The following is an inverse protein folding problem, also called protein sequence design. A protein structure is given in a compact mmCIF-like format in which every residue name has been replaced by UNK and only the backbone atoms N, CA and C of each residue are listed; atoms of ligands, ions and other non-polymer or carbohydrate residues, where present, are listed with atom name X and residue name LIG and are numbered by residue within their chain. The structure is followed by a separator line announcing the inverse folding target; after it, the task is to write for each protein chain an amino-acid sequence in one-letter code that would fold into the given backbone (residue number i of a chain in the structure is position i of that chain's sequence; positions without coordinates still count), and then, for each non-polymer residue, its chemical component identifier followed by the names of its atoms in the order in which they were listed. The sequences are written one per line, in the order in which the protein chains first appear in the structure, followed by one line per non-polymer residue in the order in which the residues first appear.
data_IF_264320226834
#
_entry.id   IF_264320226834
#
_cell.length_a   1.000
_cell.length_b   1.000
_cell.length_c   1.000
_cell.angle_alpha   90.00
_cell.angle_beta   90.00
_cell.angle_gamma   90.00
#
_symmetry.space_group_name_H-M   'P 1'
#
loop_
_entity.id
_entity.type
_entity.pdbx_description
1 polymer ?
#
# COMPACT_ATOMS: atom_id res chain seq x y z
N UNK A 1 2.85 -6.12 6.73
CA UNK A 1 3.27 -6.53 8.35
C UNK A 1 4.05 -7.41 8.25
N UNK A 2 3.42 -8.60 8.08
CA UNK A 2 3.75 -10.02 8.75
C UNK A 2 5.55 -10.51 8.00
N UNK A 3 5.48 -10.01 6.70
CA UNK A 3 7.30 -10.13 6.17
C UNK A 3 7.87 -9.28 6.23
N UNK A 4 7.84 -7.73 6.63
CA UNK A 4 9.19 -6.50 6.54
C UNK A 4 8.91 -6.32 8.12
N UNK A 5 7.68 -6.02 8.52
CA UNK A 5 7.98 -4.98 10.02
C UNK A 5 7.81 -5.83 11.09
N UNK A 6 7.25 -6.80 11.24
CA UNK A 6 7.13 -7.59 11.99
C UNK A 6 7.06 -9.62 11.91
N UNK A 7 8.09 -9.77 11.20
CA UNK A 7 8.70 -11.11 10.94
C UNK A 7 8.75 -11.99 12.43
N UNK A 8 8.13 -13.57 12.33
CA UNK A 8 8.28 -14.25 13.58
C UNK A 8 9.41 -14.05 14.45
N UNK A 9 10.76 -13.75 13.42
CA UNK A 9 11.63 -14.01 14.43
C UNK A 9 11.85 -12.42 15.05
N UNK A 10 11.26 -10.92 14.82
CA UNK A 10 11.10 -10.02 15.39
C UNK A 10 9.99 -9.66 16.11
N UNK A 11 9.19 -10.56 16.18
CA UNK A 11 7.90 -10.42 17.75
C UNK A 11 7.53 -12.09 17.62
N UNK A 12 8.82 -12.06 18.59
CA UNK A 12 8.79 -13.69 19.53
C UNK A 12 7.40 -13.78 20.17
N UNK A 13 7.12 -12.88 21.05
CA UNK A 13 6.06 -13.02 21.98
C UNK A 13 4.32 -12.57 21.81
N UNK A 14 4.46 -12.52 20.05
CA UNK A 14 3.40 -12.16 19.32
C UNK A 14 2.22 -11.43 19.64
N UNK A 15 3.07 -10.30 19.78
CA UNK A 15 2.74 -8.90 19.95
C UNK A 15 1.61 -8.37 19.05
N UNK A 16 2.09 -8.76 17.74
CA UNK A 16 1.98 -8.41 16.30
C UNK A 16 0.69 -9.53 16.00
N UNK A 17 0.97 -10.32 16.36
CA UNK A 17 -0.36 -11.59 15.58
C UNK A 17 -1.45 -11.42 15.46
N UNK A 18 -2.44 -10.60 16.20
CA UNK A 18 -3.89 -10.17 15.75
C UNK A 18 -3.72 -9.15 14.58
N UNK A 19 -3.03 -8.04 14.60
CA UNK A 19 -2.77 -7.21 13.73
C UNK A 19 -2.02 -7.58 12.16
N UNK A 20 -1.23 -9.03 12.59
CA UNK A 20 -0.71 -9.47 10.67
C UNK A 20 -2.08 -9.91 10.16
N UNK A 21 -2.91 -10.79 11.04
CA UNK A 21 -4.05 -11.31 10.44
C UNK A 21 -5.24 -10.59 9.72
N UNK A 22 -5.27 -9.57 10.90
CA UNK A 22 -6.02 -8.67 10.57
C UNK A 22 -6.12 -7.02 10.94
N UNK A 23 -5.79 -6.11 10.16
CA UNK A 23 -5.15 -4.87 10.06
C UNK A 23 -6.34 -3.76 11.37
N UNK A 24 -7.57 -4.40 11.56
CA UNK A 24 -8.37 -3.26 12.08
C UNK A 24 -8.10 -3.85 13.54
N UNK A 25 -7.33 -5.26 14.26
CA UNK A 25 -7.27 -5.35 15.24
C UNK A 25 -5.88 -4.73 15.89
N UNK A 26 -5.20 -3.99 14.95
CA UNK A 26 -3.77 -3.29 15.22
C UNK A 26 -4.53 -2.31 16.31
N UNK A 27 -3.22 -2.48 17.28
CA UNK A 27 -3.27 -0.83 18.37
C UNK A 27 -2.92 0.36 17.57
N UNK A 28 -3.16 1.63 18.53
CA UNK A 28 -2.49 2.97 17.83
C UNK A 28 -1.57 2.66 18.35
N UNK A 29 -0.71 2.13 18.74
CA UNK A 29 1.19 1.93 18.17
C UNK A 29 1.75 1.06 17.65
N UNK A 30 0.85 0.53 17.37
CA UNK A 30 1.10 -0.83 16.38
C UNK A 30 1.08 -0.11 14.45
N UNK A 31 -0.37 0.86 14.66
CA UNK A 31 -0.38 1.62 13.71
C UNK A 31 0.43 2.73 13.46
N UNK A 32 0.82 3.82 14.47
CA UNK A 32 1.67 4.27 14.89
C UNK A 32 3.41 3.86 13.98
N UNK A 33 3.56 2.96 14.35
CA UNK A 33 4.98 2.28 14.07
C UNK A 33 4.41 2.32 12.33
N UNK A 34 3.66 1.68 11.61
CA UNK A 34 3.63 1.36 10.68
C UNK A 34 3.85 2.87 9.67
N UNK A 35 3.03 4.08 10.30
CA UNK A 35 3.20 4.91 9.48
C UNK A 35 4.38 5.64 9.87
N UNK A 36 5.03 5.14 10.67
CA UNK A 36 6.94 5.33 10.84
C UNK A 36 7.08 4.71 9.41
N UNK A 37 7.55 3.52 9.58
CA UNK A 37 7.48 2.61 7.97
C UNK A 37 7.40 3.83 7.07
N UNK A 38 5.92 4.22 6.69
CA UNK A 38 5.38 4.59 5.36
C UNK A 38 6.04 6.44 5.41
N UNK A 39 6.63 6.90 6.35
CA UNK A 39 7.40 8.13 6.47
C UNK A 39 8.85 7.87 5.80
N UNK A 40 9.41 6.93 6.03
CA UNK A 40 10.88 6.30 5.87
C UNK A 40 10.41 5.80 4.22
N UNK A 41 9.32 5.07 3.93
CA UNK A 41 9.19 4.80 2.65
C UNK A 41 9.20 5.63 1.82
N UNK A 42 8.13 7.02 2.22
CA UNK A 42 8.44 7.82 1.00
C UNK A 42 9.37 9.05 0.52
N UNK A 43 10.07 8.97 2.19
CA UNK A 43 11.42 9.60 1.93
C UNK A 43 12.99 8.73 1.08
N UNK A 44 12.60 7.45 1.26
CA UNK A 44 13.87 7.01 0.34
C UNK A 44 13.32 7.10 -1.04
N UNK A 45 11.69 6.89 -1.62
CA UNK A 45 11.41 7.20 -2.91
C UNK A 45 11.63 8.11 -3.63
N UNK A 46 11.89 9.36 -2.69
CA UNK A 46 11.18 10.83 -3.04
C UNK A 46 12.48 11.03 -4.09
N UNK A 47 13.58 10.48 -4.18
CA UNK A 47 14.76 10.46 -4.84
C UNK A 47 14.09 10.14 -6.56
N UNK A 48 13.29 9.19 -6.41
CA UNK A 48 12.71 9.04 -7.73
C UNK A 48 11.93 9.06 -8.51
N UNK A 49 10.88 10.18 -7.37
CA UNK A 49 9.33 10.84 -8.03
C UNK A 49 10.00 11.74 -9.07
N UNK A 50 11.16 12.90 -9.49
CA UNK A 50 11.40 13.70 -10.12
C UNK A 50 11.19 13.49 -11.59
N UNK A 51 11.15 12.34 -12.03
CA UNK A 51 11.25 12.06 -13.24
C UNK A 51 9.71 12.14 -14.48
N UNK A 52 9.49 12.91 -15.39
CA UNK A 52 7.97 12.34 -16.00
C UNK A 52 8.13 10.75 -17.04
N UNK A 53 8.98 10.02 -16.71
CA UNK A 53 9.18 9.12 -17.40
C UNK A 53 9.26 7.97 -16.59
N UNK A 54 8.31 8.47 -15.33
CA UNK A 54 8.40 7.29 -14.20
C UNK A 54 7.16 8.15 -13.23
N UNK A 55 6.23 6.72 -13.04
CA UNK A 55 4.74 7.07 -12.58
C UNK A 55 4.98 6.02 -11.18
N UNK A 56 4.14 6.39 -10.16
CA UNK A 56 3.82 5.86 -8.84
C UNK A 56 2.72 6.06 -8.50
N UNK A 57 2.12 5.01 -8.43
CA UNK A 57 0.64 4.78 -7.62
C UNK A 57 0.96 4.32 -5.92
N UNK A 58 1.06 4.72 -5.35
CA UNK A 58 1.37 4.60 -3.80
C UNK A 58 0.00 5.12 -2.55
N UNK A 59 -0.96 3.43 -2.82
CA UNK A 59 -2.14 4.07 -2.08
C UNK A 59 -1.64 3.94 -0.60
N UNK A 60 -2.90 4.32 0.34
CA UNK A 60 -2.74 4.22 1.51
C UNK A 60 -3.19 2.39 2.17
N UNK A 61 -2.78 2.02 1.50
CA UNK A 61 -3.39 0.16 1.70
C UNK A 61 -2.75 -0.13 2.51
N UNK A 62 -3.20 -1.34 3.57
CA UNK A 62 -2.08 -2.54 4.21
C UNK A 62 -2.28 -3.76 3.25
N UNK A 63 -1.79 -3.87 1.87
CA UNK A 63 -1.47 -4.54 1.21
C UNK A 63 -0.50 -5.26 0.39
N UNK A 64 -0.44 -6.50 0.17
CA UNK A 64 1.27 -7.05 -0.52
C UNK A 64 0.79 -7.83 -1.74
N UNK A 65 1.88 -7.76 -2.83
CA UNK A 65 1.36 -8.11 -3.64
C UNK A 65 0.58 -7.57 -4.52
N UNK A 66 -0.09 -6.58 -4.64
CA UNK A 66 -1.33 -5.80 -5.03
C UNK A 66 -1.23 -5.94 -6.75
N UNK A 67 -0.35 -6.21 -6.97
CA UNK A 67 -0.14 -5.96 -8.79
C UNK A 67 0.10 -7.74 -8.98
N UNK A 68 0.61 -8.13 -8.45
CA UNK A 68 0.96 -9.53 -8.42
C UNK A 68 0.13 -10.59 -8.97
N UNK A 69 -1.30 -10.61 -8.95
CA UNK A 69 -2.12 -11.16 -9.86
C UNK A 69 -3.05 -10.36 -10.46
N UNK A 70 -3.45 -10.50 -11.70
CA UNK A 70 -3.98 -9.74 -13.19
C UNK A 70 -5.44 -9.53 -12.33
N UNK A 71 -6.39 -10.31 -11.66
CA UNK A 71 -7.74 -10.21 -10.89
C UNK A 71 -7.64 -9.60 -9.94
N UNK A 72 -6.51 -8.93 -9.20
CA UNK A 72 -6.59 -7.84 -8.28
C UNK A 72 -6.03 -6.60 -8.08
N UNK A 73 -5.07 -6.26 -8.96
CA UNK A 73 -5.24 -4.69 -10.03
C UNK A 73 -6.01 -4.18 -10.99
N UNK A 74 -6.43 -5.70 -11.41
CA UNK A 74 -7.69 -5.23 -12.61
C UNK A 74 -9.30 -5.49 -11.97
N UNK A 75 -9.24 -6.03 -10.96
CA UNK A 75 -10.55 -5.71 -10.94
C UNK A 75 -11.68 -4.49 -10.58
N UNK A 76 -13.09 -4.47 -10.55
CA UNK A 76 -13.46 -3.05 -10.81
C UNK A 76 -13.19 -2.46 -9.35
N UNK A 77 -13.50 -3.37 -8.64
CA UNK A 77 -13.51 -2.61 -6.99
C UNK A 77 -11.68 -2.43 -6.04
N UNK A 78 -10.77 -2.55 -8.01
CA UNK A 78 -9.01 -2.20 -6.93
C UNK A 78 -8.98 -0.78 -6.38
N UNK A 79 -8.42 -0.99 -5.50
CA UNK A 79 -7.96 0.69 -5.12
C UNK A 79 -7.93 1.62 -6.24
N UNK A 80 -8.39 2.99 -5.29
CA UNK A 80 -8.92 4.31 -6.24
C UNK A 80 -7.63 5.18 -5.42
N UNK A 81 -6.82 5.63 -6.74
CA UNK A 81 -6.38 7.03 -6.26
C UNK A 81 -6.34 7.72 -6.99
N UNK A 82 -6.71 8.93 -6.67
CA UNK A 82 -6.92 10.64 -7.35
C UNK A 82 -8.19 9.82 -8.48
N UNK A 83 -9.02 9.53 -7.97
CA UNK A 83 -10.24 8.54 -8.98
C UNK A 83 -9.87 7.60 -10.17
N UNK A 84 -8.96 7.26 -10.09
CA UNK A 84 -8.32 6.24 -10.60
C UNK A 84 -7.91 4.84 -10.34
N UNK A 85 -8.24 3.94 -11.12
CA UNK A 85 -7.63 2.74 -10.45
C UNK A 85 -6.64 2.27 -11.00
N UNK A 86 -5.44 1.18 -9.90
CA UNK A 86 -4.83 0.63 -10.36
C UNK A 86 -4.64 0.76 -11.90
N UNK A 87 -5.07 -0.19 -12.48
CA UNK A 87 -4.95 -0.70 -14.18
C UNK A 87 -4.87 0.38 -15.29
N UNK A 88 -5.97 1.73 -14.55
CA UNK A 88 -6.15 2.73 -15.46
C UNK A 88 -4.64 3.72 -15.53
N UNK A 89 -4.18 3.92 -13.81
CA UNK A 89 -3.00 4.33 -13.58
C UNK A 89 -1.53 3.63 -14.62
N UNK A 90 -1.75 2.08 -14.78
CA UNK A 90 -0.38 1.67 -15.11
C UNK A 90 -0.56 1.84 -16.59
N UNK A 91 -1.78 1.66 -17.39
CA UNK A 91 -2.64 1.78 -18.65
C UNK A 91 -2.08 3.26 -18.96
N UNK A 92 -2.34 4.25 -18.04
CA UNK A 92 -1.86 5.22 -18.83
C UNK A 92 -0.93 5.72 -18.63
N UNK A 93 0.43 5.60 -17.99
CA UNK A 93 1.50 5.79 -17.67
C UNK A 93 2.16 4.56 -19.16
N UNK A 94 1.63 3.57 -19.39
CA UNK A 94 2.29 2.77 -20.56
C UNK A 94 2.15 3.03 -21.65
N UNK A 95 1.12 3.94 -22.14
CA UNK A 95 0.84 4.57 -23.49
C UNK A 95 0.73 5.81 -23.38
N UNK A 96 1.76 6.16 -22.57
CA UNK A 96 2.09 7.94 -22.09
C UNK A 96 1.05 8.88 -22.61
N UNK A 97 0.10 8.31 -22.38
CA UNK A 97 -1.85 9.10 -22.06
C UNK A 97 -1.39 10.34 -21.08
N UNK A 98 -1.01 9.71 -19.84
CA UNK A 98 -0.50 10.83 -18.43
C UNK A 98 0.46 10.17 -17.61
N UNK A 99 0.82 11.22 -17.12
CA UNK A 99 1.94 10.76 -15.95
C UNK A 99 1.25 10.58 -14.95
N UNK A 100 1.42 9.54 -14.00
CA UNK A 100 0.54 9.26 -12.67
C UNK A 100 1.64 9.29 -11.67
N UNK A 101 1.47 10.12 -11.15
CA UNK A 101 2.51 10.55 -9.50
C UNK A 101 1.51 10.59 -8.43
N UNK A 102 0.88 9.50 -7.54
CA UNK A 102 -0.02 9.98 -7.16
C UNK A 102 0.33 9.30 -5.68
N UNK A 103 0.61 10.02 -4.34
CA UNK A 103 0.57 9.56 -3.05
C UNK A 103 -0.70 9.24 -1.76
N UNK A 104 -1.10 8.39 -1.99
CA UNK A 104 -2.47 8.88 -0.73
C UNK A 104 -2.09 8.82 0.27
N UNK A 105 -3.26 9.10 1.06
CA UNK A 105 -2.92 9.61 2.76
C UNK A 105 -2.77 8.45 3.58
N UNK A 106 -1.82 8.42 4.59
CA UNK A 106 -2.53 7.27 5.60
C UNK A 106 -3.00 6.47 5.95
N UNK A 107 -3.15 5.18 5.88
CA UNK A 107 -4.17 4.54 6.41
C UNK A 107 -4.75 4.57 7.60
N UNK A 108 -6.04 4.82 7.50
CA UNK A 108 -7.22 4.13 6.99
C UNK A 108 -8.09 5.36 5.96
N UNK A 109 -7.24 6.22 5.55
CA UNK A 109 -8.60 7.07 4.98
C UNK A 109 -8.69 6.85 3.56
N UNK A 110 -8.31 5.74 2.76
CA UNK A 110 -8.86 5.45 1.46
C UNK A 110 -9.49 4.36 1.52
N UNK A 111 -11.19 4.85 1.85
CA UNK A 111 -12.07 3.26 1.51
C UNK A 111 -12.45 2.21 0.22
N UNK A 112 -11.25 2.24 -0.70
CA UNK A 112 -11.33 1.56 -1.59
C UNK A 112 -10.18 0.08 -1.36
N UNK A 113 -9.45 0.50 0.15
CA UNK A 113 -9.14 -0.76 0.12
C UNK A 113 -9.46 -1.50 0.69
N UNK A 114 -9.20 -2.76 0.61
CA UNK A 114 -8.90 -4.25 0.93
C UNK A 114 -8.30 -4.73 2.08
N UNK A 115 -8.76 -4.50 2.97
CA UNK A 115 -8.32 -5.36 4.70
C UNK A 115 -8.70 -7.13 4.18
N UNK A 116 -7.45 -7.61 4.13
CA UNK A 116 -7.11 -9.12 4.20
C UNK A 116 -7.53 -9.50 5.26
N UNK A 117 -8.33 -9.93 6.11
CA UNK A 117 -8.68 -11.15 7.35
C UNK A 117 -7.85 -12.39 6.75
N UNK A 118 -7.00 -12.77 7.79
CA UNK A 118 -6.50 -14.05 7.50
C UNK A 118 -6.86 -15.20 9.01
N UNK A 119 -7.04 -16.17 8.78
CA UNK A 119 -7.62 -17.20 9.25
C UNK A 119 -6.28 -17.59 10.10
#
# INVERSE_FOLDING_TARGET
IKNILAPGVADPHGTWRNCKLDITKCSSTQLNTMQGFRTDFLKAISGISNSPSKGAFIDGCYAHCQTGIQETWMRNDSPVLAKTTIAKAVGDWYYERRTFHEIDCPYPCNPTCHNRIFE
#
